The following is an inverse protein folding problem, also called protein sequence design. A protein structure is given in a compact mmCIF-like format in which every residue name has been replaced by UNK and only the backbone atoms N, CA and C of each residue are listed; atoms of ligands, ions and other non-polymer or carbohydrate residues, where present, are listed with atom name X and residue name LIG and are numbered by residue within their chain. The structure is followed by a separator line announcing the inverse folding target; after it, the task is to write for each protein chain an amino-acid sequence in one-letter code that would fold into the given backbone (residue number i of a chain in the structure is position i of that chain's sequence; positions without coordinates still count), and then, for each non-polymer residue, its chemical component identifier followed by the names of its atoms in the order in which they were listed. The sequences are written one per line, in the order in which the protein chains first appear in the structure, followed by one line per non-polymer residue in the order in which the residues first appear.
data_IF_513272384200
#
_entry.id   IF_513272384200
#
_cell.length_a   1.000
_cell.length_b   1.000
_cell.length_c   1.000
_cell.angle_alpha   90.00
_cell.angle_beta   90.00
_cell.angle_gamma   90.00
#
_symmetry.space_group_name_H-M   'P 1'
#
loop_
_entity.id
_entity.type
_entity.pdbx_description
1 polymer ?
#
# COMPACT_ATOMS: atom_id res chain seq x y z
N UNK A 1 5.42 -21.53 17.88
CA UNK A 1 5.68 -21.11 15.98
C UNK A 1 4.65 -22.20 15.03
N UNK A 2 5.95 -23.22 15.29
CA UNK A 2 5.09 -24.65 14.70
C UNK A 2 4.43 -24.91 14.89
N UNK A 3 3.48 -25.12 15.81
CA UNK A 3 1.97 -25.27 16.52
C UNK A 3 0.93 -24.46 15.74
N UNK A 4 1.48 -22.80 15.54
CA UNK A 4 0.44 -22.22 15.28
C UNK A 4 0.39 -22.34 13.48
N UNK A 5 1.54 -22.59 12.80
CA UNK A 5 1.69 -23.25 11.36
C UNK A 5 1.01 -24.49 11.08
N UNK A 6 0.87 -25.30 11.83
CA UNK A 6 0.30 -26.94 11.97
C UNK A 6 -1.02 -26.75 12.09
N UNK A 7 -1.54 -25.51 12.40
CA UNK A 7 -3.65 -24.75 12.40
C UNK A 7 -3.71 -24.41 11.37
N UNK A 8 -2.76 -23.87 10.60
CA UNK A 8 -3.02 -22.85 9.36
C UNK A 8 -3.48 -23.42 7.78
N UNK A 9 -4.56 -23.24 7.93
CA UNK A 9 -5.04 -23.67 6.35
C UNK A 9 -3.67 -23.23 5.29
N UNK A 10 -3.65 -24.15 4.21
CA UNK A 10 -2.43 -23.37 2.95
C UNK A 10 -3.34 -22.39 1.97
N UNK A 11 -2.12 -21.96 1.95
CA UNK A 11 -2.33 -20.20 1.35
C UNK A 11 -2.89 -20.01 -0.31
N UNK A 12 -3.72 -19.74 -0.47
CA UNK A 12 -3.97 -19.17 -2.12
C UNK A 12 -3.54 -18.18 -2.43
N UNK A 13 -3.38 -18.23 -3.73
CA UNK A 13 -3.63 -16.56 -4.44
C UNK A 13 -4.49 -16.34 -5.16
N UNK A 14 -4.96 -14.88 -5.64
CA UNK A 14 -5.61 -14.60 -6.54
C UNK A 14 -5.47 -14.63 -8.04
N UNK A 15 -6.11 -15.19 -9.03
CA UNK A 15 -5.88 -14.93 -10.12
C UNK A 15 -7.11 -14.91 -11.38
N UNK A 16 -7.58 -13.50 -11.46
CA UNK A 16 -8.47 -13.19 -11.71
C UNK A 16 -9.89 -13.04 -10.71
N UNK A 17 -10.82 -14.11 -10.96
CA UNK A 17 -11.87 -14.23 -10.20
C UNK A 17 -11.68 -15.51 -9.36
N UNK A 18 -10.70 -16.06 -9.19
CA UNK A 18 -10.60 -17.61 -8.74
C UNK A 18 -9.66 -17.48 -7.74
N UNK A 19 -9.26 -17.96 -6.37
CA UNK A 19 -8.51 -18.68 -5.77
C UNK A 19 -7.33 -19.45 -6.04
N UNK A 20 -6.40 -19.81 -6.50
CA UNK A 20 -5.52 -20.77 -6.96
C UNK A 20 -4.87 -21.22 -5.79
N UNK A 21 -4.50 -22.35 -5.95
CA UNK A 21 -3.63 -23.15 -5.22
C UNK A 21 -2.42 -23.71 -6.08
N UNK A 22 -0.97 -23.40 -5.46
CA UNK A 22 0.00 -23.33 -6.34
C UNK A 22 0.93 -23.61 -5.57
N UNK A 23 1.72 -24.18 -5.12
CA UNK A 23 2.90 -24.57 -4.04
C UNK A 23 4.22 -23.96 -4.89
N UNK A 24 4.43 -24.23 -5.76
CA UNK A 24 5.55 -23.51 -6.69
C UNK A 24 5.49 -21.97 -6.96
N UNK A 25 4.52 -21.60 -6.51
CA UNK A 25 4.05 -20.00 -6.76
C UNK A 25 3.92 -19.18 -5.57
N UNK A 26 3.22 -20.54 -4.32
CA UNK A 26 2.81 -19.45 -2.94
C UNK A 26 3.33 -20.82 -1.82
N UNK A 27 4.13 -20.89 -1.27
CA UNK A 27 3.97 -22.04 -0.46
C UNK A 27 3.85 -21.10 1.27
N UNK A 28 2.56 -21.02 1.94
CA UNK A 28 2.79 -20.05 3.36
C UNK A 28 1.29 -21.13 4.25
N UNK A 29 1.03 -21.02 5.33
CA UNK A 29 -0.24 -20.66 6.43
C UNK A 29 -0.67 -19.66 6.15
N UNK A 30 -2.02 -19.88 6.20
CA UNK A 30 -2.89 -18.96 6.52
C UNK A 30 -3.88 -18.78 7.66
N UNK A 31 -4.53 -18.38 8.28
CA UNK A 31 -5.58 -18.11 9.06
C UNK A 31 -6.50 -16.94 8.50
N UNK A 32 -7.51 -17.11 8.29
CA UNK A 32 -9.00 -15.69 7.71
C UNK A 32 -9.35 -15.21 9.33
N UNK A 33 -9.54 -14.38 8.95
CA UNK A 33 -9.87 -12.76 10.26
C UNK A 33 -10.93 -13.86 11.25
N UNK A 34 -11.98 -13.64 10.80
CA UNK A 34 -12.73 -15.15 11.80
C UNK A 34 -12.47 -16.35 12.80
N UNK A 35 -11.04 -16.81 12.18
CA UNK A 35 -10.45 -17.75 13.31
C UNK A 35 -9.53 -17.32 14.05
N UNK A 36 -8.91 -16.35 14.27
CA UNK A 36 -7.95 -15.71 15.08
C UNK A 36 -8.42 -14.11 15.36
N UNK A 37 -8.03 -13.79 16.85
CA UNK A 37 -7.83 -12.69 17.29
C UNK A 37 -6.43 -11.96 17.21
N UNK A 38 -6.29 -10.54 17.40
CA UNK A 38 -5.28 -9.67 17.62
C UNK A 38 -5.14 -9.22 18.88
N UNK A 39 -4.35 -8.77 19.53
CA UNK A 39 -4.86 -7.54 20.63
C UNK A 39 -4.16 -6.40 19.86
N UNK A 40 -3.32 -6.13 18.89
CA UNK A 40 -2.69 -5.30 18.06
C UNK A 40 -3.62 -4.39 17.58
N UNK A 41 -4.08 -3.32 17.67
CA UNK A 41 -4.61 -2.25 17.25
C UNK A 41 -3.94 -0.73 16.59
N UNK A 42 -3.88 -1.26 15.29
CA UNK A 42 -3.27 -0.25 14.33
C UNK A 42 -3.83 1.28 14.85
N UNK A 43 -5.31 1.64 15.45
CA UNK A 43 -5.61 2.71 15.43
C UNK A 43 -5.06 3.39 16.73
N UNK A 44 -4.70 2.47 17.79
CA UNK A 44 -4.60 2.79 19.52
C UNK A 44 -3.37 3.28 18.77
N UNK A 45 -2.15 2.88 18.00
CA UNK A 45 -0.93 3.43 17.93
C UNK A 45 -0.73 4.92 17.45
N UNK A 46 -1.46 5.36 16.80
CA UNK A 46 -1.16 6.54 16.32
C UNK A 46 -0.38 6.04 14.35
N UNK A 47 -0.44 4.72 13.88
CA UNK A 47 0.07 4.76 13.00
C UNK A 47 -0.49 5.15 12.00
N UNK A 48 -1.93 5.13 11.86
CA UNK A 48 -2.74 5.59 10.68
C UNK A 48 -2.50 6.91 10.23
N UNK A 49 -2.34 7.85 11.19
CA UNK A 49 -1.88 9.16 11.58
C UNK A 49 -0.97 9.19 10.48
N UNK A 50 0.38 8.62 10.98
CA UNK A 50 1.67 8.85 9.93
C UNK A 50 1.52 7.82 8.72
N UNK A 51 0.36 6.81 8.35
CA UNK A 51 0.14 6.46 6.94
C UNK A 51 -0.64 7.71 6.21
N UNK A 52 -1.30 8.56 6.76
CA UNK A 52 -2.01 9.14 6.02
C UNK A 52 -1.05 10.24 5.52
N UNK A 53 -0.27 10.52 6.65
CA UNK A 53 0.27 11.78 5.65
C UNK A 53 1.57 11.27 4.86
N UNK A 54 1.66 9.85 4.94
CA UNK A 54 2.65 9.23 3.64
C UNK A 54 1.85 8.89 2.49
N UNK A 55 0.59 8.18 2.70
CA UNK A 55 0.12 7.69 1.76
C UNK A 55 -1.08 8.65 1.08
N UNK A 56 -2.11 9.36 1.68
CA UNK A 56 -2.82 10.04 1.59
C UNK A 56 -2.41 11.69 0.72
N UNK A 57 -0.85 12.07 0.53
CA UNK A 57 -0.17 13.01 -0.23
C UNK A 57 -1.37 13.17 -1.16
N UNK A 58 -1.83 14.90 -0.90
CA UNK A 58 -2.78 15.55 -2.22
C UNK A 58 -3.94 15.46 -1.80
N UNK A 59 -4.36 14.60 -0.69
CA UNK A 59 -5.50 14.39 -0.15
C UNK A 59 -5.98 14.28 1.31
N UNK A 60 -4.85 15.35 2.26
CA UNK A 60 -4.56 15.06 3.89
C UNK A 60 -5.75 15.67 4.44
N UNK A 61 -7.00 16.60 3.44
CA UNK A 61 -7.88 17.68 4.30
C UNK A 61 -9.30 16.62 4.67
N UNK A 62 -9.70 16.10 4.03
CA UNK A 62 -10.80 15.53 3.62
C UNK A 62 -11.03 13.82 3.62
N UNK A 63 -9.73 13.33 3.78
CA UNK A 63 -9.53 12.02 3.66
C UNK A 63 -8.77 11.31 4.69
N UNK A 64 -9.42 9.97 5.37
CA UNK A 64 -8.95 9.12 6.56
C UNK A 64 -8.52 7.99 6.05
N UNK A 65 -7.94 7.01 7.01
CA UNK A 65 -7.70 5.79 7.16
C UNK A 65 -8.81 4.45 7.73
N UNK A 66 -9.30 3.74 7.16
CA UNK A 66 -9.92 2.53 8.08
C UNK A 66 -8.97 1.28 7.38
N UNK A 67 -8.80 0.75 9.01
CA UNK A 67 -8.02 -0.68 8.87
C UNK A 67 -8.81 -1.59 8.73
N UNK A 68 -8.84 -2.42 7.96
CA UNK A 68 -9.44 -3.47 7.76
C UNK A 68 -8.74 -5.32 8.01
N UNK A 69 -8.55 -6.02 8.94
CA UNK A 69 -8.34 -6.98 9.50
C UNK A 69 -8.35 -7.95 8.61
N UNK A 70 -7.60 -7.95 7.70
CA UNK A 70 -7.84 -9.58 6.64
C UNK A 70 -7.37 -10.59 6.91
N UNK A 71 -6.26 -10.63 7.10
CA UNK A 71 -5.29 -12.60 7.45
C UNK A 71 -4.01 -12.27 8.14
N UNK A 72 -4.05 -13.28 8.47
CA UNK A 72 -2.47 -13.91 9.49
C UNK A 72 -1.88 -14.78 8.47
N UNK A 73 -0.43 -14.67 8.31
CA UNK A 73 -0.10 -15.46 8.00
C UNK A 73 1.52 -16.05 8.73
N UNK A 74 1.46 -17.21 8.30
CA UNK A 74 2.75 -18.65 8.72
C UNK A 74 3.95 -18.84 7.72
N UNK A 75 4.68 -18.12 7.53
CA UNK A 75 5.54 -18.48 6.72
C UNK A 75 7.07 -19.15 7.37
N UNK A 76 6.58 -21.13 7.18
CA UNK A 76 7.77 -21.47 7.89
C UNK A 76 8.89 -21.84 7.11
N UNK A 77 9.98 -22.68 7.63
CA UNK A 77 11.18 -22.94 6.48
C UNK A 77 10.51 -23.75 5.28
N UNK A 78 11.44 -23.12 4.20
CA UNK A 78 11.27 -23.33 2.04
C UNK A 78 9.49 -22.48 1.81
N UNK A 79 9.08 -21.74 3.10
CA UNK A 79 8.04 -21.05 2.69
C UNK A 79 8.33 -19.47 1.56
N UNK A 80 7.35 -19.19 0.73
CA UNK A 80 7.81 -17.94 0.29
C UNK A 80 6.50 -17.61 -1.10
N UNK A 81 6.55 -16.36 -1.26
CA UNK A 81 5.33 -16.14 -1.71
C UNK A 81 6.10 -15.42 -3.26
N UNK A 82 5.36 -16.08 -4.39
CA UNK A 82 6.29 -15.02 -5.83
C UNK A 82 5.77 -13.66 -5.99
N UNK A 83 6.27 -12.79 -6.71
CA UNK A 83 5.68 -11.34 -7.10
C UNK A 83 4.85 -11.18 -7.88
N UNK A 84 3.22 -10.77 -6.60
CA UNK A 84 2.30 -10.20 -7.40
C UNK A 84 1.68 -9.17 -6.70
N UNK A 85 0.85 -8.43 -7.43
CA UNK A 85 -0.11 -7.57 -6.48
C UNK A 85 -1.30 -7.84 -5.74
N UNK A 86 -1.66 -6.96 -4.66
CA UNK A 86 -2.85 -7.27 -4.15
C UNK A 86 -4.39 -7.22 -5.06
N UNK A 87 -5.18 -8.32 -4.97
CA UNK A 87 -6.47 -8.10 -5.98
C UNK A 87 -7.04 -7.31 -4.49
N UNK A 88 -7.74 -6.32 -5.62
CA UNK A 88 -8.95 -5.27 -5.08
C UNK A 88 -9.51 -6.23 -4.30
N UNK A 89 -10.10 -5.57 -3.53
CA UNK A 89 -11.64 -6.24 -2.47
C UNK A 89 -11.96 -4.92 -2.36
N UNK A 90 -12.94 -4.86 -2.28
CA UNK A 90 -14.24 -4.02 -2.69
C UNK A 90 -14.07 -2.48 -2.59
N UNK A 91 -15.13 -1.91 -2.53
CA UNK A 91 -15.34 -0.24 -2.92
C UNK A 91 -13.87 0.62 -1.56
N UNK A 92 -12.93 1.10 -2.37
CA UNK A 92 -12.49 2.04 -1.73
C UNK A 92 -11.13 1.63 -1.09
N UNK A 93 -11.03 0.10 -1.40
CA UNK A 93 -9.66 -0.40 -0.83
C UNK A 93 -8.86 0.40 -1.89
N UNK A 94 -7.04 0.40 -1.03
CA UNK A 94 -5.95 1.09 -1.93
C UNK A 94 -4.99 1.03 -1.63
N UNK A 95 -4.35 0.33 -0.12
CA UNK A 95 -3.26 -0.15 0.15
C UNK A 95 -3.26 -1.13 1.10
N UNK A 96 -2.24 -1.57 1.47
CA UNK A 96 -2.11 -2.48 2.24
C UNK A 96 -1.13 -2.71 3.27
N UNK A 97 -1.52 -2.83 4.51
CA UNK A 97 -0.46 -2.33 5.50
C UNK A 97 -0.35 -3.77 6.46
N UNK A 98 1.06 -4.60 6.37
CA UNK A 98 1.61 -5.76 7.07
C UNK A 98 2.45 -5.64 8.59
N UNK A 99 1.94 -6.30 9.34
CA UNK A 99 2.71 -6.56 10.72
C UNK A 99 2.89 -6.98 10.69
N UNK A 100 4.65 -6.91 11.39
CA UNK A 100 5.18 -8.41 11.06
C UNK A 100 5.59 -8.29 12.84
N UNK A 101 5.36 -9.39 13.51
CA UNK A 101 5.84 -9.90 14.50
C UNK A 101 6.81 -9.99 14.72
N UNK A 102 7.94 -9.85 16.09
CA UNK A 102 9.03 -10.22 16.11
C UNK A 102 9.85 -11.29 16.53
N UNK A 103 9.06 -12.52 15.26
CA UNK A 103 9.43 -13.95 15.80
C UNK A 103 10.86 -14.00 15.33
N UNK A 104 11.50 -14.94 15.58
CA UNK A 104 12.95 -15.25 14.92
C UNK A 104 12.88 -16.55 13.70
N UNK A 105 13.58 -15.87 12.81
CA UNK A 105 13.82 -16.31 11.64
C UNK A 105 14.84 -16.27 10.45
N UNK A 106 15.00 -16.78 9.54
CA UNK A 106 15.92 -16.07 8.73
C UNK A 106 15.40 -16.33 6.95
N UNK A 107 15.69 -15.48 6.18
CA UNK A 107 14.78 -15.07 5.16
C UNK A 107 13.58 -14.26 5.40
N UNK A 108 12.66 -15.06 4.27
CA UNK A 108 11.29 -14.33 4.36
C UNK A 108 11.53 -12.55 3.88
N UNK A 109 12.37 -11.84 3.53
CA UNK A 109 12.10 -10.57 3.13
C UNK A 109 11.30 -10.00 2.47
N UNK A 110 10.47 -8.96 2.80
CA UNK A 110 9.66 -8.45 1.63
C UNK A 110 10.30 -7.54 0.36
N UNK A 111 9.92 -8.16 -0.47
CA UNK A 111 10.64 -7.26 -1.76
C UNK A 111 9.83 -6.33 -2.69
N UNK A 112 9.72 -5.19 -3.10
CA UNK A 112 9.21 -4.25 -3.76
C UNK A 112 9.45 -3.78 -4.88
N UNK A 113 8.36 -3.61 -5.93
CA UNK A 113 9.00 -3.78 -7.36
C UNK A 113 7.48 -2.43 -7.71
N UNK A 114 8.66 -1.23 -8.14
CA UNK A 114 6.64 0.01 -8.57
C UNK A 114 8.02 0.45 -9.47
N UNK A 115 7.61 0.15 -11.13
CA UNK A 115 8.11 0.91 -12.02
C UNK A 115 9.52 0.77 -11.98
N UNK A 116 10.48 1.23 -12.03
CA UNK A 116 12.34 1.22 -11.94
C UNK A 116 12.88 1.23 -10.47
N UNK A 117 11.50 1.29 -9.50
CA UNK A 117 12.12 1.15 -8.25
C UNK A 117 12.11 -0.01 -7.64
N UNK A 118 13.00 -0.73 -7.19
CA UNK A 118 13.04 -1.84 -6.22
C UNK A 118 13.54 -1.83 -4.56
N UNK A 119 12.73 -2.08 -4.06
CA UNK A 119 13.36 -2.28 -2.39
C UNK A 119 13.19 -3.41 -1.48
N UNK A 120 14.21 -3.54 -0.81
CA UNK A 120 14.15 -5.06 -0.38
C UNK A 120 14.00 -4.16 1.76
N UNK A 121 12.80 -5.45 1.93
CA UNK A 121 12.92 -4.89 3.46
C UNK A 121 12.68 -6.42 4.12
N UNK A 122 14.50 -6.23 5.01
CA UNK A 122 14.67 -7.28 5.95
C UNK A 122 14.34 -7.05 7.45
N UNK A 123 12.89 -7.45 7.77
CA UNK A 123 12.30 -6.97 9.00
C UNK A 123 13.27 -8.13 9.82
N UNK A 124 13.68 -8.94 9.47
CA UNK A 124 14.60 -10.20 10.69
C UNK A 124 15.58 -9.04 11.23
N UNK A 125 16.51 -8.49 10.62
CA UNK A 125 17.56 -8.09 11.09
C UNK A 125 17.02 -6.35 11.49
N UNK A 126 16.02 -6.20 11.01
CA UNK A 126 15.27 -4.74 11.27
C UNK A 126 14.87 -4.98 13.20
N UNK A 127 14.61 -5.91 13.33
CA UNK A 127 13.60 -6.15 14.70
C UNK A 127 15.45 -7.06 15.43
N UNK A 128 16.22 -7.49 15.14
CA UNK A 128 17.47 -8.08 15.79
C UNK A 128 17.93 -7.05 16.48
N UNK A 129 18.01 -5.75 16.16
CA UNK A 129 18.93 -4.93 16.71
C UNK A 129 18.01 -3.94 17.54
N UNK A 130 16.81 -4.35 17.84
CA UNK A 130 15.91 -3.66 18.94
C UNK A 130 16.45 -3.66 20.32
N UNK A 131 16.54 -2.85 21.15
CA UNK A 131 16.25 -3.34 22.62
C UNK A 131 15.06 -3.57 23.34
N UNK A 132 14.23 -3.49 22.92
CA UNK A 132 13.31 -3.65 23.67
C UNK A 132 11.69 -4.26 22.91
N UNK A 133 10.74 -4.35 22.95
CA UNK A 133 9.27 -4.70 22.67
C UNK A 133 9.10 -4.06 21.41
N UNK A 134 9.28 -4.49 19.73
CA UNK A 134 8.97 -3.43 18.76
C UNK A 134 8.08 -4.54 17.73
N UNK A 135 8.02 -3.97 16.95
CA UNK A 135 7.12 -4.57 15.61
C UNK A 135 7.60 -3.68 14.46
N UNK A 136 7.99 -4.76 13.44
CA UNK A 136 8.04 -3.99 11.98
C UNK A 136 7.14 -3.90 11.43
N UNK A 137 6.55 -2.90 10.50
CA UNK A 137 5.50 -2.96 9.11
C UNK A 137 5.98 -2.33 8.09
N UNK A 138 5.32 -2.79 7.01
CA UNK A 138 5.22 -2.17 5.74
C UNK A 138 3.74 -1.99 5.49
N UNK A 139 3.70 -0.44 4.66
CA UNK A 139 3.03 -0.31 4.53
C UNK A 139 2.60 0.36 2.72
N UNK A 140 1.74 -0.07 1.90
CA UNK A 140 2.45 0.24 0.11
C UNK A 140 0.80 0.26 -0.35
N UNK A 141 0.66 0.72 -1.31
CA UNK A 141 -0.09 0.87 -2.62
C UNK A 141 -0.46 -0.65 -2.96
N UNK A 142 -1.55 -0.81 -3.24
CA UNK A 142 -2.26 -2.12 -3.54
C UNK A 142 -1.78 -2.58 -5.30
N UNK A 143 -1.45 -1.78 -6.12
CA UNK A 143 -1.20 -2.04 -7.61
C UNK A 143 0.75 -2.11 -7.21
N UNK A 144 1.33 -2.00 -5.78
CA UNK A 144 2.75 -2.45 -5.88
C UNK A 144 3.02 -3.29 -6.15
N UNK A 145 3.46 -4.08 -6.68
CA UNK A 145 3.98 -5.50 -6.76
C UNK A 145 5.02 -5.90 -5.98
N UNK A 146 5.22 -7.18 -5.22
CA UNK A 146 5.72 -7.63 -4.20
C UNK A 146 5.79 -8.74 -4.04
N UNK A 147 6.64 -9.39 -3.13
CA UNK A 147 7.19 -11.13 -2.99
C UNK A 147 7.59 -11.25 -1.38
N UNK A 148 7.52 -12.34 -1.24
CA UNK A 148 7.89 -12.95 0.15
C UNK A 148 9.11 -13.86 -0.19
N UNK A 149 10.31 -13.46 0.16
CA UNK A 149 11.67 -13.97 -0.49
C UNK A 149 11.55 -15.70 0.45
N UNK A 150 12.32 -16.40 0.13
CA UNK A 150 12.56 -17.81 0.69
C UNK A 150 12.21 -17.70 2.68
N UNK A 151 11.50 -18.25 3.40
CA UNK A 151 12.45 -18.39 4.91
C UNK A 151 13.18 -19.46 5.15
N UNK A 152 14.29 -19.74 5.34
CA UNK A 152 15.49 -20.63 5.43
C UNK A 152 15.12 -21.19 6.67
N UNK A 153 15.14 -20.36 7.75
CA UNK A 153 14.73 -21.25 9.08
C UNK A 153 14.24 -20.14 10.03
N UNK A 154 13.37 -20.62 11.00
CA UNK A 154 12.12 -20.50 12.02
C UNK A 154 11.15 -19.86 11.52
N UNK A 155 10.70 -18.89 11.71
CA UNK A 155 8.56 -18.83 11.49
C UNK A 155 8.48 -17.25 11.53
N UNK A 156 8.15 -17.15 9.95
CA UNK A 156 7.71 -15.47 10.09
C UNK A 156 6.19 -15.14 9.94
N UNK A 157 5.56 -14.51 11.22
CA UNK A 157 4.14 -13.86 11.46
C UNK A 157 3.98 -12.24 10.94
N UNK A 158 3.00 -12.97 10.43
CA UNK A 158 2.47 -11.30 10.20
C UNK A 158 0.72 -11.45 10.02
N UNK A 159 0.69 -10.00 10.52
CA UNK A 159 -0.89 -9.44 9.99
C UNK A 159 -1.08 -8.61 9.36
N UNK A 160 -1.86 -9.01 8.25
CA UNK A 160 -2.25 -8.03 6.70
C UNK A 160 -3.38 -7.08 7.40
N UNK A 161 -3.55 -5.97 7.01
CA UNK A 161 -4.85 -5.00 6.90
C UNK A 161 -4.85 -4.48 5.59
N UNK A 162 -6.15 -4.74 5.22
CA UNK A 162 -6.50 -3.46 3.72
C UNK A 162 -6.70 -2.56 4.25
N UNK A 163 -6.39 -1.15 3.48
CA UNK A 163 -6.52 0.17 3.90
C UNK A 163 -7.25 0.48 3.03
N UNK A 164 -8.46 0.85 3.63
CA UNK A 164 -9.64 1.53 3.40
C UNK A 164 -9.80 3.16 2.96
N UNK A 165 -10.08 4.10 1.77
CA UNK A 165 -10.43 5.30 2.09
C UNK A 165 -11.59 5.66 2.71
N UNK A 166 -11.65 6.68 3.65
CA UNK A 166 -12.91 7.00 4.20
C UNK A 166 -13.01 8.60 4.27
N UNK A 167 -13.82 8.95 3.01
CA UNK A 167 -13.60 10.56 3.29
C UNK A 167 -14.95 11.16 4.23
N UNK A 168 -14.61 12.49 4.46
CA UNK A 168 -14.89 12.79 5.66
C UNK A 168 -15.46 14.32 5.64
N UNK A 169 -16.53 15.04 5.71
CA UNK A 169 -17.20 16.66 5.15
C UNK A 169 -16.89 17.25 6.59
N UNK A 170 -15.84 16.55 7.53
CA UNK A 170 -15.26 17.71 8.55
C UNK A 170 -14.08 18.26 8.29
N UNK A 171 -13.48 19.29 8.18
CA UNK A 171 -11.83 20.13 8.16
C UNK A 171 -11.26 19.59 9.19
N UNK A 172 -10.46 18.45 8.87
CA UNK A 172 -9.30 18.27 9.95
C UNK A 172 -8.28 19.36 9.40
N UNK A 173 -7.19 19.34 10.53
CA UNK A 173 -6.20 20.34 10.62
C UNK A 173 -5.28 19.66 9.32
N UNK A 174 -4.99 20.71 8.72
CA UNK A 174 -3.76 20.74 7.25
C UNK A 174 -2.63 19.75 7.93
N UNK A 175 -2.54 18.65 7.55
CA UNK A 175 -1.20 18.05 7.46
C UNK A 175 0.05 19.00 7.60
N UNK A 176 0.59 18.97 8.49
CA UNK A 176 2.25 19.92 8.41
C UNK A 176 3.32 19.78 7.88
N UNK A 177 3.24 18.71 6.68
CA UNK A 177 4.12 18.17 5.73
C UNK A 177 4.04 19.05 4.91
N UNK A 178 4.52 20.56 4.97
CA UNK A 178 4.28 21.09 3.42
C UNK A 178 5.41 20.53 2.60
N UNK A 179 4.64 19.85 1.28
CA UNK A 179 5.06 19.57 0.73
C UNK A 179 5.78 20.03 -0.11
N UNK A 180 6.56 19.81 -0.24
CA UNK A 180 8.09 20.60 -1.11
C UNK A 180 7.54 20.34 -2.65
N UNK A 181 7.17 18.68 -2.96
CA UNK A 181 7.34 18.66 -4.18
C UNK A 181 5.60 19.37 -4.58
N UNK A 182 4.37 19.57 -4.02
CA UNK A 182 3.74 20.03 -4.57
C UNK A 182 4.11 21.64 -4.61
N UNK A 183 4.57 22.21 -4.01
CA UNK A 183 4.98 23.38 -4.19
C UNK A 183 5.88 23.91 -5.46
N UNK A 184 6.98 22.56 -5.69
CA UNK A 184 7.82 23.20 -6.84
C UNK A 184 6.93 22.67 -8.03
N UNK A 185 5.98 21.71 -7.92
CA UNK A 185 5.27 21.27 -9.35
C UNK A 185 4.47 22.34 -9.40
N UNK A 186 3.49 23.13 -8.23
CA UNK A 186 2.20 24.31 -8.93
C UNK A 186 3.66 25.25 -9.32
N UNK A 187 4.50 26.12 -8.93
CA UNK A 187 5.46 26.70 -9.31
C UNK A 187 6.00 26.74 -10.67
N UNK A 188 6.34 25.49 -10.95
CA UNK A 188 6.93 24.78 -12.45
C UNK A 188 5.46 25.01 -13.51
N UNK A 189 4.27 24.41 -13.20
CA UNK A 189 3.12 24.84 -13.64
C UNK A 189 2.82 25.88 -14.10
N UNK A 190 2.45 26.86 -12.61
CA UNK A 190 2.03 28.48 -12.83
C UNK A 190 3.00 28.90 -14.02
N UNK A 191 4.65 28.75 -13.88
CA UNK A 191 4.98 29.78 -14.86
C UNK A 191 5.27 29.41 -16.19
N UNK A 192 5.02 27.96 -16.22
CA UNK A 192 4.90 27.13 -18.02
C UNK A 192 3.53 27.93 -18.13
N UNK A 193 2.57 27.66 -17.70
CA UNK A 193 0.96 28.53 -18.26
C UNK A 193 1.03 29.88 -18.28
N UNK A 194 1.91 31.31 -17.63
CA UNK A 194 2.46 31.74 -17.66
C UNK A 194 3.02 32.22 -19.11
N UNK A 195 3.89 31.53 -19.69
CA UNK A 195 4.22 31.64 -20.68
C UNK A 195 3.16 31.80 -22.18
N UNK A 196 3.46 33.01 -22.81
CA UNK A 196 2.82 32.89 -24.14
C UNK A 196 3.14 32.38 -25.28
N UNK A 197 4.40 31.66 -25.49
CA UNK A 197 5.36 30.90 -26.21
C UNK A 197 4.72 29.43 -25.61
N UNK A 198 4.24 28.88 -24.93
CA UNK A 198 3.43 27.61 -24.32
C UNK A 198 2.45 27.76 -25.29
N UNK A 199 2.15 26.29 -25.55
CA UNK A 199 0.99 26.55 -26.33
C UNK A 199 0.19 27.76 -26.96
N UNK A 200 0.60 28.17 -27.75
CA UNK A 200 0.02 29.67 -28.33
C UNK A 200 -1.31 29.64 -28.93
N UNK A 201 -1.37 28.21 -29.53
CA UNK A 201 -2.82 28.35 -29.95
C UNK A 201 -3.73 27.22 -29.36
N UNK A 202 -3.26 27.03 -28.23
CA UNK A 202 -3.67 25.87 -27.26
C UNK A 202 -3.12 24.67 -27.54
N UNK A 203 -3.95 23.25 -27.19
CA UNK A 203 -3.37 22.19 -26.94
C UNK A 203 -3.41 21.26 -25.14
N UNK A 204 -3.08 19.99 -25.84
CA UNK A 204 -3.44 19.02 -24.77
C UNK A 204 -2.31 18.60 -23.52
N UNK A 205 -2.28 18.92 -22.30
CA UNK A 205 -0.70 18.49 -21.41
C UNK A 205 -1.32 17.24 -21.31
N UNK A 206 -0.68 15.94 -21.36
CA UNK A 206 -0.85 14.75 -20.71
C UNK A 206 -0.30 14.37 -20.06
N UNK A 207 -0.35 13.56 -18.73
CA UNK A 207 0.81 13.20 -17.75
C UNK A 207 0.40 11.72 -17.48
N UNK A 208 1.42 11.16 -17.52
CA UNK A 208 1.63 9.59 -17.39
C UNK A 208 0.88 9.08 -15.50
N UNK A 209 0.19 8.16 -15.26
CA UNK A 209 -0.47 8.13 -14.06
C UNK A 209 1.03 6.94 -13.68
N UNK A 210 1.20 7.14 -12.52
CA UNK A 210 2.28 6.45 -11.86
C UNK A 210 1.59 5.34 -11.38
N UNK A 211 0.26 5.51 -10.78
CA UNK A 211 -0.19 3.74 -10.06
C UNK A 211 -1.33 3.43 -11.05
N UNK A 212 -1.65 2.27 -10.76
CA UNK A 212 -2.95 1.58 -11.30
C UNK A 212 -4.06 2.15 -10.35
N UNK A 213 -5.55 1.80 -11.12
CA UNK A 213 -6.54 2.17 -10.36
C UNK A 213 -7.43 1.49 -10.81
N UNK A 214 -8.48 0.64 -10.04
CA UNK A 214 -9.50 -0.12 -10.19
C UNK A 214 -10.73 0.70 -11.12
N UNK A 215 -11.43 0.33 -12.55
CA UNK A 215 -12.14 1.29 -12.40
C UNK A 215 -13.37 0.30 -13.37
N UNK A 216 -14.41 0.73 -13.65
CA UNK A 216 -15.67 -0.47 -13.76
C UNK A 216 -15.57 -0.08 -15.20
N UNK A 217 -15.96 0.69 -16.00
CA UNK A 217 -15.75 0.65 -17.51
C UNK A 217 -14.56 0.18 -18.37
N UNK A 218 -14.80 -0.22 -19.30
CA UNK A 218 -13.54 -0.80 -19.90
C UNK A 218 -13.26 0.38 -21.00
N UNK A 219 -14.31 1.35 -21.45
CA UNK A 219 -13.83 2.07 -22.36
C UNK A 219 -13.88 3.73 -21.96
N UNK A 220 -12.65 3.79 -22.07
CA UNK A 220 -11.81 5.01 -21.82
C UNK A 220 -12.49 5.58 -20.26
N UNK A 221 -11.73 5.44 -19.67
CA UNK A 221 -12.02 5.81 -17.82
C UNK A 221 -11.88 7.51 -17.94
N UNK A 222 -12.95 8.40 -17.58
CA UNK A 222 -12.73 9.83 -17.08
C UNK A 222 -11.72 9.58 -15.57
N UNK A 223 -11.22 10.04 -15.19
CA UNK A 223 -10.42 10.40 -13.69
C UNK A 223 -11.26 10.86 -13.01
N UNK A 224 -12.82 11.07 -13.20
CA UNK A 224 -13.83 11.68 -11.98
C UNK A 224 -14.61 10.23 -11.63
N UNK A 225 -13.61 8.91 -12.28
CA UNK A 225 -14.57 8.08 -11.86
C UNK A 225 -13.76 7.31 -10.93
N UNK A 226 -12.42 7.59 -10.38
CA UNK A 226 -11.51 7.54 -9.40
C UNK A 226 -11.85 8.10 -8.11
N UNK A 227 -11.63 7.67 -7.55
CA UNK A 227 -12.57 8.10 -6.16
C UNK A 227 -11.68 9.35 -5.52
N UNK A 228 -10.46 8.03 -4.98
CA UNK A 228 -9.08 8.88 -4.40
C UNK A 228 -8.29 8.36 -5.73
N UNK A 229 -6.89 9.76 -5.67
CA UNK A 229 -5.82 9.23 -6.84
C UNK A 229 -4.35 8.84 -5.51
N UNK A 230 -3.38 8.23 -6.13
CA UNK A 230 -2.42 7.55 -5.07
C UNK A 230 -0.71 8.69 -5.44
N UNK A 231 -0.64 8.81 -4.67
CA UNK A 231 0.91 9.46 -4.35
C UNK A 231 0.85 10.40 -4.73
N UNK A 232 2.02 10.18 -5.98
CA UNK A 232 2.48 11.58 -6.83
C UNK A 232 1.16 12.19 -8.00
N UNK A 233 0.27 11.56 -7.97
CA UNK A 233 -0.90 11.41 -9.57
C UNK A 233 -2.22 12.62 -8.41
N UNK A 234 -2.17 11.85 -7.17
CA UNK A 234 -2.78 13.35 -6.34
C UNK A 234 -2.22 14.59 -6.22
N UNK A 235 -1.29 14.69 -6.27
CA UNK A 235 -0.22 15.92 -6.00
C UNK A 235 -0.50 16.54 -7.13
N UNK A 236 -0.67 15.98 -8.26
CA UNK A 236 -0.32 16.77 -9.58
C UNK A 236 -2.36 16.78 -9.86
N UNK A 237 -3.19 16.31 -9.73
CA UNK A 237 -4.60 16.47 -9.48
C UNK A 237 -5.15 17.67 -8.58
N UNK A 238 -4.55 17.85 -7.92
CA UNK A 238 -4.67 18.32 -6.55
C UNK A 238 -3.68 20.13 -7.42
N UNK A 239 -3.06 19.98 -7.88
CA UNK A 239 -1.95 21.11 -8.12
C UNK A 239 -2.89 21.61 -9.47
N UNK A 240 -3.50 21.13 -10.94
CA UNK A 240 -3.82 21.14 -12.04
C UNK A 240 -5.23 22.09 -11.05
N UNK A 241 -6.13 21.17 -10.49
CA UNK A 241 -7.18 22.07 -9.90
C UNK A 241 -6.85 23.28 -9.32
N UNK A 242 -6.16 23.31 -8.17
CA UNK A 242 -5.71 24.80 -7.74
C UNK A 242 -5.29 25.90 -8.99
N UNK A 243 -4.79 25.17 -9.95
CA UNK A 243 -4.56 26.29 -11.46
C UNK A 243 -5.64 26.60 -11.87
N UNK A 244 -6.29 25.87 -12.08
CA UNK A 244 -7.73 26.06 -13.26
C UNK A 244 -7.59 25.00 -14.66
N UNK A 245 -7.31 24.41 -14.30
CA UNK A 245 -6.85 23.30 -15.60
C UNK A 245 -7.79 21.53 -15.17
#
# INVERSE_FOLDING_TARGET
LRRLADVCDVATFGLGAHDVYDETYRKAGKLDSQYFSAKFDPVATGLLDRLRDILLVGHADDVSIRPELYKLNVYGPGSFFRPHKDTPRGDGMFASLVIIYPTVHEGGSLLFHHGMMEHTFNSAAQLSETGGPTIAFAAFYSDVEHEVSLVDSGYRVTLTYNLHYVFTHAPRLQSFFSNTEERVLRDALAQLLADKTFLPRGGFIGFGLSHQYATTSRKTTSLSEITAMKGKDAVLMKVCKGLGI
#
